data_IF_943936592878
#
_entry.id   IF_943936592878
#
_cell.length_a   1.000
_cell.length_b   1.000
_cell.length_c   1.000
_cell.angle_alpha   90.00
_cell.angle_beta   90.00
_cell.angle_gamma   90.00
#
_symmetry.space_group_name_H-M   'P 1'
#
loop_
_entity.id
_entity.type
_entity.pdbx_description
1 polymer ?
2 non-polymer ?
3 non-polymer ?
4 non-polymer ?
5 non-polymer ?
6 water ?
#
# COMPACT_ATOMS: atom_id res chain seq x y z
N UNK A 1 -7.10 -16.85 21.15
CA UNK A 1 -5.63 -16.94 21.38
C UNK A 1 -4.92 -15.77 20.72
N UNK A 2 -5.46 -15.30 19.60
CA UNK A 2 -4.88 -14.22 18.82
C UNK A 2 -6.00 -13.22 18.51
N UNK A 3 -5.96 -12.06 19.17
CA UNK A 3 -6.98 -11.06 18.97
C UNK A 3 -6.58 -10.01 17.95
N UNK A 4 -7.57 -9.23 17.53
CA UNK A 4 -7.33 -8.16 16.57
C UNK A 4 -6.21 -7.24 17.07
N UNK A 5 -6.28 -6.84 18.35
CA UNK A 5 -5.30 -5.90 18.87
C UNK A 5 -3.89 -6.47 18.79
N UNK A 6 -3.74 -7.76 19.08
CA UNK A 6 -2.42 -8.38 18.96
C UNK A 6 -1.89 -8.25 17.54
N UNK A 7 -2.74 -8.50 16.55
CA UNK A 7 -2.32 -8.39 15.15
C UNK A 7 -1.93 -6.96 14.81
N UNK A 8 -2.69 -5.98 15.30
CA UNK A 8 -2.35 -4.58 15.04
C UNK A 8 -1.01 -4.22 15.67
N UNK A 9 -0.76 -4.68 16.90
CA UNK A 9 0.54 -4.40 17.53
C UNK A 9 1.68 -5.00 16.72
N UNK A 10 1.48 -6.21 16.18
CA UNK A 10 2.51 -6.83 15.36
C UNK A 10 2.83 -5.98 14.14
N UNK A 11 1.80 -5.48 13.46
CA UNK A 11 2.04 -4.58 12.34
C UNK A 11 2.75 -3.32 12.78
N UNK A 12 2.34 -2.76 13.91
CA UNK A 12 3.02 -1.58 14.44
C UNK A 12 4.50 -1.84 14.63
N UNK A 13 4.84 -2.95 15.30
CA UNK A 13 6.25 -3.26 15.57
C UNK A 13 7.01 -3.43 14.26
N UNK A 14 6.44 -4.20 13.33
CA UNK A 14 7.10 -4.40 12.05
C UNK A 14 7.36 -3.10 11.32
N UNK A 15 6.38 -2.20 11.32
CA UNK A 15 6.58 -0.91 10.66
C UNK A 15 7.62 -0.07 11.39
N UNK A 16 7.61 -0.11 12.73
CA UNK A 16 8.60 0.63 13.50
C UNK A 16 10.01 0.19 13.15
N UNK A 17 10.26 -1.12 13.14
CA UNK A 17 11.59 -1.62 12.84
C UNK A 17 12.03 -1.18 11.44
N UNK A 18 11.13 -1.30 10.47
CA UNK A 18 11.43 -0.80 9.14
C UNK A 18 11.78 0.66 9.16
N UNK A 19 10.98 1.47 9.87
CA UNK A 19 11.21 2.91 9.91
C UNK A 19 12.61 3.24 10.41
N UNK A 20 12.98 2.68 11.57
CA UNK A 20 14.30 2.97 12.13
C UNK A 20 15.40 2.49 11.18
N UNK A 21 15.22 1.33 10.57
CA UNK A 21 16.23 0.82 9.65
C UNK A 21 16.43 1.78 8.47
N UNK A 22 15.33 2.27 7.89
CA UNK A 22 15.45 3.17 6.76
C UNK A 22 16.07 4.50 7.17
N UNK A 23 15.66 5.03 8.33
CA UNK A 23 16.21 6.31 8.79
C UNK A 23 17.72 6.20 9.00
N UNK A 24 18.17 5.09 9.60
CA UNK A 24 19.60 4.92 9.81
C UNK A 24 20.35 4.89 8.49
N UNK A 25 19.92 4.04 7.55
CA UNK A 25 20.61 3.93 6.27
C UNK A 25 20.66 5.25 5.53
N UNK A 26 19.82 6.22 5.89
CA UNK A 26 19.84 7.53 5.31
C UNK A 26 20.57 8.57 6.13
N UNK A 27 21.26 8.17 7.20
CA UNK A 27 21.97 9.09 8.08
C UNK A 27 22.61 10.23 7.31
N UNK A 35 16.37 11.62 -0.99
CA UNK A 35 14.95 11.57 -1.32
C UNK A 35 14.38 10.17 -1.12
N UNK A 36 15.06 9.17 -1.65
CA UNK A 36 14.56 7.80 -1.55
C UNK A 36 14.42 7.37 -0.09
N UNK A 37 15.47 7.58 0.70
CA UNK A 37 15.45 7.15 2.10
C UNK A 37 14.38 7.89 2.89
N UNK A 38 14.17 9.17 2.59
CA UNK A 38 13.14 9.93 3.30
C UNK A 38 11.75 9.43 2.92
N UNK A 39 11.56 9.03 1.67
CA UNK A 39 10.27 8.49 1.25
C UNK A 39 9.98 7.18 1.96
N UNK A 40 10.97 6.30 2.09
CA UNK A 40 10.73 5.03 2.76
C UNK A 40 10.43 5.22 4.24
N UNK A 41 11.04 6.22 4.87
CA UNK A 41 10.68 6.51 6.26
C UNK A 41 9.22 6.93 6.34
N UNK A 42 8.76 7.74 5.39
CA UNK A 42 7.37 8.15 5.39
C UNK A 42 6.42 6.99 5.15
N UNK A 43 6.77 6.11 4.22
CA UNK A 43 5.90 4.97 3.91
C UNK A 43 5.65 4.12 5.15
N UNK A 44 6.71 3.69 5.83
CA UNK A 44 6.54 2.84 6.99
C UNK A 44 6.24 3.63 8.25
N UNK A 45 6.74 4.86 8.35
CA UNK A 45 6.45 5.68 9.52
C UNK A 45 4.97 5.98 9.65
N UNK A 46 4.34 6.36 8.55
CA UNK A 46 2.90 6.64 8.59
C UNK A 46 2.13 5.38 8.96
N UNK A 47 2.51 4.24 8.37
CA UNK A 47 1.82 2.99 8.67
C UNK A 47 1.99 2.61 10.14
N UNK A 48 3.19 2.80 10.68
CA UNK A 48 3.40 2.54 12.10
C UNK A 48 2.35 3.25 12.94
N UNK A 49 2.15 4.54 12.69
CA UNK A 49 1.19 5.31 13.47
C UNK A 49 -0.22 4.75 13.29
N UNK A 50 -0.62 4.47 12.05
CA UNK A 50 -1.97 3.95 11.83
C UNK A 50 -2.19 2.67 12.61
N UNK A 51 -1.19 1.79 12.65
CA UNK A 51 -1.37 0.51 13.33
C UNK A 51 -1.44 0.68 14.84
N UNK A 52 -0.61 1.58 15.40
CA UNK A 52 -0.71 1.84 16.84
C UNK A 52 -2.10 2.34 17.19
N UNK A 53 -2.57 3.36 16.49
CA UNK A 53 -3.92 3.89 16.72
C UNK A 53 -4.93 2.75 16.72
N UNK A 54 -4.85 1.89 15.71
CA UNK A 54 -5.78 0.77 15.63
C UNK A 54 -5.54 -0.22 16.77
N UNK A 55 -4.28 -0.46 17.11
CA UNK A 55 -4.00 -1.34 18.25
C UNK A 55 -4.66 -0.83 19.52
N UNK A 56 -4.66 0.49 19.72
CA UNK A 56 -5.27 1.09 20.89
C UNK A 56 -6.79 1.12 20.83
N UNK A 57 -7.40 0.58 19.78
CA UNK A 57 -8.83 0.57 19.66
C UNK A 57 -9.44 1.83 19.11
N UNK A 58 -8.65 2.71 18.53
CA UNK A 58 -9.14 3.98 18.00
C UNK A 58 -9.47 3.80 16.53
N UNK A 59 -10.59 4.40 16.11
CA UNK A 59 -10.94 4.40 14.70
C UNK A 59 -11.68 3.18 14.22
N UNK A 60 -12.24 2.38 15.11
CA UNK A 60 -13.02 1.20 14.73
C UNK A 60 -14.46 1.66 14.54
N UNK A 61 -14.87 1.87 13.28
CA UNK A 61 -16.15 2.46 12.95
C UNK A 61 -17.15 1.35 12.67
N UNK A 62 -18.25 1.24 13.40
CA UNK A 62 -19.30 0.27 13.04
C UNK A 62 -20.10 0.79 11.86
N UNK A 63 -20.37 -0.10 10.91
CA UNK A 63 -21.11 0.25 9.69
C UNK A 63 -22.04 -0.91 9.39
N UNK A 64 -23.34 -0.70 9.56
CA UNK A 64 -24.31 -1.77 9.35
C UNK A 64 -24.00 -2.95 10.27
N UNK A 65 -23.46 -4.02 9.69
CA UNK A 65 -23.20 -5.24 10.44
C UNK A 65 -21.72 -5.54 10.63
N UNK A 66 -20.83 -4.73 10.05
CA UNK A 66 -19.41 -5.00 10.06
C UNK A 66 -18.67 -3.86 10.76
N UNK A 67 -17.38 -4.10 10.98
CA UNK A 67 -16.49 -3.11 11.59
C UNK A 67 -15.46 -2.67 10.56
N UNK A 68 -15.34 -1.36 10.39
CA UNK A 68 -14.44 -0.74 9.42
C UNK A 68 -13.31 -0.05 10.19
N UNK A 69 -12.09 -0.21 9.69
CA UNK A 69 -10.90 0.32 10.36
C UNK A 69 -10.43 1.55 9.60
N UNK A 70 -10.82 2.72 10.09
CA UNK A 70 -10.62 3.95 9.36
C UNK A 70 -9.14 4.33 9.24
N UNK A 71 -8.32 4.12 10.26
CA UNK A 71 -6.90 4.46 10.12
C UNK A 71 -6.22 3.71 8.98
N UNK A 72 -6.67 2.50 8.69
CA UNK A 72 -6.10 1.74 7.57
C UNK A 72 -6.20 2.52 6.27
N UNK A 73 -7.35 3.14 6.01
CA UNK A 73 -7.53 3.81 4.72
C UNK A 73 -6.80 5.15 4.66
N UNK A 74 -6.76 5.90 5.77
CA UNK A 74 -5.94 7.10 5.79
C UNK A 74 -4.48 6.74 5.51
N UNK A 75 -3.98 5.71 6.20
CA UNK A 75 -2.66 5.15 5.89
C UNK A 75 -2.51 4.92 4.40
N UNK A 76 -3.40 4.13 3.81
CA UNK A 76 -3.24 3.77 2.41
C UNK A 76 -3.25 5.00 1.51
N UNK A 77 -4.10 5.98 1.80
CA UNK A 77 -4.21 7.15 0.95
C UNK A 77 -2.92 7.96 0.94
N UNK A 78 -2.17 7.94 2.03
CA UNK A 78 -0.93 8.70 2.12
C UNK A 78 0.30 7.90 1.73
N UNK A 79 0.32 6.59 2.03
CA UNK A 79 1.52 5.81 1.81
C UNK A 79 1.61 5.26 0.39
N UNK A 80 0.49 4.85 -0.21
CA UNK A 80 0.56 4.29 -1.56
C UNK A 80 1.04 5.29 -2.60
N UNK A 81 0.66 6.57 -2.58
CA UNK A 81 1.26 7.51 -3.55
C UNK A 81 2.76 7.67 -3.35
N UNK A 82 3.23 7.51 -2.11
CA UNK A 82 4.66 7.58 -1.85
C UNK A 82 5.38 6.38 -2.46
N UNK A 83 4.75 5.21 -2.46
CA UNK A 83 5.31 4.05 -3.13
C UNK A 83 5.36 4.29 -4.63
N UNK A 84 4.28 4.83 -5.20
CA UNK A 84 4.27 5.13 -6.63
C UNK A 84 5.29 6.21 -6.95
N UNK A 85 5.44 7.20 -6.06
CA UNK A 85 6.47 8.21 -6.24
C UNK A 85 7.85 7.58 -6.29
N UNK A 86 8.15 6.71 -5.31
CA UNK A 86 9.44 6.03 -5.30
C UNK A 86 9.71 5.32 -6.62
N UNK A 87 8.73 4.57 -7.12
CA UNK A 87 8.91 3.90 -8.40
C UNK A 87 9.03 4.89 -9.55
N UNK A 88 8.37 6.04 -9.46
CA UNK A 88 8.47 7.03 -10.50
C UNK A 88 9.85 7.64 -10.59
N UNK A 89 10.49 7.85 -9.44
CA UNK A 89 11.86 8.36 -9.45
C UNK A 89 12.80 7.35 -10.11
N UNK A 90 12.68 6.07 -9.75
CA UNK A 90 13.52 5.06 -10.37
C UNK A 90 13.37 5.06 -11.88
N UNK A 91 12.14 5.20 -12.37
CA UNK A 91 11.88 5.16 -13.80
C UNK A 91 12.19 6.47 -14.49
N UNK A 92 12.39 7.55 -13.75
CA UNK A 92 12.71 8.83 -14.33
C UNK A 92 11.55 9.49 -15.04
N UNK A 93 10.41 9.58 -14.36
CA UNK A 93 9.23 10.20 -14.95
C UNK A 93 9.35 11.72 -14.92
N UNK A 94 8.87 12.35 -15.98
CA UNK A 94 8.69 13.80 -15.96
C UNK A 94 7.52 14.15 -15.05
N UNK A 95 7.54 15.38 -14.51
CA UNK A 95 6.56 15.76 -13.51
C UNK A 95 5.13 15.62 -13.99
N UNK A 96 4.91 15.47 -15.30
CA UNK A 96 3.55 15.32 -15.81
C UNK A 96 3.10 13.87 -15.74
N UNK A 97 3.98 12.93 -16.04
CA UNK A 97 3.64 11.51 -15.88
C UNK A 97 3.31 11.19 -14.43
N UNK A 98 4.06 11.80 -13.49
CA UNK A 98 3.75 11.63 -12.08
C UNK A 98 2.29 11.94 -11.80
N UNK A 99 1.77 13.03 -12.37
CA UNK A 99 0.42 13.46 -12.06
C UNK A 99 -0.61 12.42 -12.43
N UNK A 100 -0.45 11.79 -13.59
CA UNK A 100 -1.41 10.78 -14.03
C UNK A 100 -1.47 9.63 -13.03
N UNK A 101 -0.31 9.01 -12.76
CA UNK A 101 -0.32 7.80 -11.95
C UNK A 101 -0.75 8.10 -10.52
N UNK A 102 -0.29 9.22 -9.95
CA UNK A 102 -0.70 9.56 -8.59
C UNK A 102 -2.19 9.89 -8.55
N UNK A 103 -2.74 10.44 -9.63
CA UNK A 103 -4.18 10.68 -9.68
C UNK A 103 -4.93 9.36 -9.75
N UNK A 104 -4.51 8.47 -10.65
CA UNK A 104 -5.12 7.15 -10.72
C UNK A 104 -5.05 6.43 -9.37
N UNK A 105 -3.90 6.49 -8.71
CA UNK A 105 -3.76 5.84 -7.42
C UNK A 105 -4.78 6.38 -6.42
N UNK A 106 -4.91 7.70 -6.33
CA UNK A 106 -5.80 8.30 -5.34
C UNK A 106 -7.24 7.88 -5.58
N UNK A 107 -7.64 7.72 -6.84
CA UNK A 107 -9.00 7.27 -7.13
C UNK A 107 -9.22 5.88 -6.55
N UNK A 108 -8.24 5.00 -6.70
CA UNK A 108 -8.35 3.66 -6.12
C UNK A 108 -8.57 3.74 -4.62
N UNK A 109 -7.70 4.49 -3.94
CA UNK A 109 -7.73 4.54 -2.48
C UNK A 109 -9.01 5.18 -1.99
N UNK A 110 -9.41 6.30 -2.58
CA UNK A 110 -10.63 6.99 -2.14
C UNK A 110 -11.87 6.13 -2.37
N UNK A 111 -11.94 5.47 -3.54
CA UNK A 111 -13.09 4.60 -3.80
C UNK A 111 -13.19 3.48 -2.77
N UNK A 112 -12.04 2.90 -2.40
CA UNK A 112 -12.08 1.84 -1.40
C UNK A 112 -12.50 2.37 -0.04
N UNK A 113 -11.98 3.53 0.34
CA UNK A 113 -12.38 4.15 1.61
C UNK A 113 -13.87 4.43 1.63
N UNK A 114 -14.39 5.02 0.56
CA UNK A 114 -15.81 5.35 0.51
C UNK A 114 -16.68 4.11 0.51
N UNK A 115 -16.32 3.10 -0.29
CA UNK A 115 -17.10 1.87 -0.31
C UNK A 115 -17.13 1.17 1.02
N UNK A 116 -16.01 1.18 1.75
CA UNK A 116 -16.00 0.57 3.07
C UNK A 116 -16.96 1.27 4.01
N UNK A 117 -17.11 2.59 3.87
CA UNK A 117 -17.90 3.40 4.79
C UNK A 117 -19.37 3.49 4.41
N UNK A 118 -19.79 2.85 3.33
CA UNK A 118 -21.17 2.91 2.86
C UNK A 118 -21.86 1.60 3.20
N UNK A 119 -23.02 1.62 3.87
CA UNK A 119 -23.63 0.36 4.30
C UNK A 119 -24.33 -0.40 3.18
N UNK A 120 -24.92 0.31 2.22
CA UNK A 120 -25.72 -0.32 1.20
C UNK A 120 -24.89 -0.92 0.08
N UNK A 121 -25.61 -1.44 -0.92
CA UNK A 121 -24.94 -2.11 -2.03
C UNK A 121 -24.24 -1.13 -2.95
N UNK A 122 -24.55 0.16 -2.85
CA UNK A 122 -23.78 1.16 -3.59
C UNK A 122 -22.29 1.01 -3.35
N UNK A 123 -21.89 0.37 -2.24
CA UNK A 123 -20.48 0.21 -1.93
C UNK A 123 -19.79 -0.66 -2.97
N UNK A 124 -20.50 -1.61 -3.58
CA UNK A 124 -19.89 -2.39 -4.65
C UNK A 124 -19.71 -1.56 -5.90
N UNK A 125 -20.55 -0.54 -6.11
CA UNK A 125 -20.33 0.38 -7.22
C UNK A 125 -19.07 1.19 -7.01
N UNK A 126 -18.80 1.61 -5.77
CA UNK A 126 -17.55 2.30 -5.48
C UNK A 126 -16.36 1.36 -5.65
N UNK A 127 -16.50 0.11 -5.20
CA UNK A 127 -15.41 -0.85 -5.36
C UNK A 127 -15.07 -1.07 -6.83
N UNK A 128 -16.10 -1.21 -7.67
CA UNK A 128 -15.84 -1.39 -9.10
C UNK A 128 -15.08 -0.25 -9.71
N UNK A 129 -15.38 0.98 -9.28
CA UNK A 129 -14.67 2.13 -9.84
C UNK A 129 -13.19 2.10 -9.45
N UNK A 130 -12.89 1.75 -8.21
CA UNK A 130 -11.50 1.57 -7.82
C UNK A 130 -10.83 0.49 -8.65
N UNK A 131 -11.54 -0.61 -8.91
CA UNK A 131 -10.98 -1.67 -9.74
C UNK A 131 -10.62 -1.17 -11.13
N UNK A 132 -11.51 -0.39 -11.75
CA UNK A 132 -11.24 0.11 -13.09
C UNK A 132 -10.00 0.99 -13.08
N UNK A 133 -9.92 1.90 -12.11
CA UNK A 133 -8.76 2.79 -12.03
C UNK A 133 -7.49 2.02 -11.70
N UNK A 134 -7.60 0.92 -10.96
CA UNK A 134 -6.43 0.12 -10.64
C UNK A 134 -5.85 -0.51 -11.92
N UNK A 135 -6.71 -0.97 -12.82
CA UNK A 135 -6.22 -1.53 -14.07
C UNK A 135 -5.45 -0.48 -14.88
N UNK A 136 -5.91 0.76 -14.86
CA UNK A 136 -5.16 1.82 -15.52
C UNK A 136 -3.82 2.06 -14.85
N UNK A 137 -3.78 1.99 -13.52
CA UNK A 137 -2.51 2.15 -12.81
C UNK A 137 -1.54 1.03 -13.18
N UNK A 138 -2.03 -0.21 -13.26
CA UNK A 138 -1.18 -1.33 -13.63
C UNK A 138 -0.62 -1.12 -15.03
N UNK A 139 -1.46 -0.62 -15.95
CA UNK A 139 -0.98 -0.37 -17.30
C UNK A 139 0.21 0.60 -17.28
N UNK A 140 0.13 1.65 -16.47
CA UNK A 140 1.20 2.64 -16.46
C UNK A 140 2.47 2.07 -15.86
N UNK A 141 2.34 1.22 -14.83
CA UNK A 141 3.52 0.60 -14.23
C UNK A 141 4.20 -0.34 -15.21
N UNK A 142 3.42 -1.17 -15.90
CA UNK A 142 3.98 -2.18 -16.78
C UNK A 142 4.38 -1.63 -18.14
N UNK A 143 3.81 -0.50 -18.55
CA UNK A 143 4.08 0.05 -19.86
C UNK A 143 4.90 1.32 -19.82
N UNK A 144 4.23 2.47 -19.87
CA UNK A 144 4.97 3.75 -19.94
C UNK A 144 6.09 3.90 -18.92
N UNK A 145 5.87 3.50 -17.67
CA UNK A 145 6.92 3.66 -16.66
C UNK A 145 8.07 2.69 -16.89
N UNK A 146 7.79 1.53 -17.51
CA UNK A 146 8.85 0.59 -17.85
C UNK A 146 9.63 1.08 -19.06
N UNK A 147 8.94 1.59 -20.08
CA UNK A 147 9.62 2.25 -21.18
C UNK A 147 10.60 3.30 -20.65
N UNK A 148 10.13 4.13 -19.71
CA UNK A 148 10.94 5.24 -19.21
C UNK A 148 12.12 4.74 -18.40
N UNK A 149 11.89 3.76 -17.51
CA UNK A 149 12.99 3.19 -16.74
C UNK A 149 14.07 2.59 -17.62
N UNK A 150 13.73 2.23 -18.86
CA UNK A 150 14.71 1.61 -19.75
C UNK A 150 15.87 2.56 -20.05
N UNK A 151 15.61 3.87 -20.06
CA UNK A 151 16.66 4.82 -20.39
C UNK A 151 17.72 4.95 -19.32
N UNK A 152 17.60 4.27 -18.19
CA UNK A 152 18.54 4.41 -17.10
C UNK A 152 19.55 3.26 -17.13
N UNK A 153 20.55 3.36 -16.25
CA UNK A 153 21.58 2.34 -16.14
C UNK A 153 20.97 0.96 -16.00
N UNK A 154 21.74 -0.09 -16.29
CA UNK A 154 21.22 -1.43 -16.23
C UNK A 154 20.85 -1.85 -14.81
N UNK A 155 21.53 -1.29 -13.81
CA UNK A 155 21.26 -1.63 -12.43
C UNK A 155 20.01 -0.95 -11.90
N UNK A 156 19.80 0.31 -12.28
CA UNK A 156 18.58 1.01 -11.91
C UNK A 156 17.38 0.34 -12.55
N UNK A 157 17.48 0.04 -13.85
CA UNK A 157 16.37 -0.62 -14.51
C UNK A 157 16.06 -1.97 -13.88
N UNK A 158 17.09 -2.69 -13.44
CA UNK A 158 16.88 -3.98 -12.79
C UNK A 158 16.16 -3.81 -11.46
N UNK A 159 16.56 -2.80 -10.67
CA UNK A 159 15.88 -2.52 -9.42
C UNK A 159 14.43 -2.14 -9.65
N UNK A 160 14.17 -1.29 -10.65
CA UNK A 160 12.80 -0.89 -10.92
C UNK A 160 11.92 -2.09 -11.25
N UNK A 161 12.42 -2.99 -12.10
CA UNK A 161 11.63 -4.15 -12.52
C UNK A 161 11.33 -5.04 -11.32
N UNK A 162 12.28 -5.17 -10.40
CA UNK A 162 12.05 -6.02 -9.24
C UNK A 162 11.01 -5.41 -8.31
N UNK A 163 11.11 -4.11 -8.04
CA UNK A 163 10.12 -3.48 -7.18
C UNK A 163 8.76 -3.40 -7.88
N UNK A 164 8.75 -3.13 -9.19
CA UNK A 164 7.50 -3.11 -9.93
C UNK A 164 6.78 -4.45 -9.85
N UNK A 165 7.52 -5.55 -10.03
CA UNK A 165 6.91 -6.87 -10.00
C UNK A 165 6.32 -7.16 -8.61
N UNK A 166 7.11 -6.92 -7.57
CA UNK A 166 6.60 -7.04 -6.21
C UNK A 166 5.33 -6.23 -6.02
N UNK A 167 5.32 -5.00 -6.52
CA UNK A 167 4.18 -4.11 -6.30
C UNK A 167 2.94 -4.60 -7.03
N UNK A 168 3.09 -4.91 -8.33
CA UNK A 168 1.92 -5.27 -9.14
C UNK A 168 1.29 -6.55 -8.62
N UNK A 169 2.11 -7.57 -8.33
CA UNK A 169 1.56 -8.85 -7.94
C UNK A 169 0.86 -8.75 -6.58
N UNK A 170 1.49 -8.10 -5.62
CA UNK A 170 0.91 -8.03 -4.28
C UNK A 170 -0.26 -7.04 -4.21
N UNK A 171 -0.14 -5.89 -4.86
CA UNK A 171 -1.27 -4.95 -4.84
C UNK A 171 -2.52 -5.56 -5.45
N UNK A 172 -2.36 -6.43 -6.44
CA UNK A 172 -3.50 -7.06 -7.08
C UNK A 172 -4.25 -7.99 -6.13
N UNK A 173 -3.62 -8.39 -5.03
CA UNK A 173 -4.28 -9.30 -4.09
C UNK A 173 -5.22 -8.53 -3.16
N UNK A 174 -4.88 -7.29 -2.83
CA UNK A 174 -5.70 -6.52 -1.89
C UNK A 174 -7.18 -6.48 -2.27
N UNK A 175 -7.57 -6.18 -3.51
CA UNK A 175 -9.02 -6.11 -3.80
C UNK A 175 -9.72 -7.43 -3.55
N UNK A 176 -9.03 -8.57 -3.71
CA UNK A 176 -9.65 -9.85 -3.40
C UNK A 176 -9.82 -10.05 -1.91
N UNK A 177 -8.84 -9.64 -1.10
CA UNK A 177 -9.00 -9.76 0.34
C UNK A 177 -10.13 -8.87 0.84
N UNK A 178 -10.20 -7.64 0.31
CA UNK A 178 -11.27 -6.72 0.68
C UNK A 178 -12.63 -7.31 0.35
N UNK A 179 -12.78 -7.82 -0.87
CA UNK A 179 -14.08 -8.32 -1.32
C UNK A 179 -14.50 -9.57 -0.55
N UNK A 180 -13.54 -10.45 -0.22
CA UNK A 180 -13.87 -11.66 0.51
C UNK A 180 -14.03 -11.41 2.01
N UNK A 181 -13.60 -10.25 2.50
CA UNK A 181 -13.66 -9.96 3.91
C UNK A 181 -14.90 -9.20 4.31
N UNK A 182 -14.89 -8.63 5.51
CA UNK A 182 -16.08 -7.95 6.04
C UNK A 182 -16.59 -6.84 5.12
N UNK A 183 -15.69 -6.05 4.50
CA UNK A 183 -16.19 -4.96 3.66
C UNK A 183 -17.05 -5.44 2.50
N UNK A 184 -16.79 -6.64 2.01
CA UNK A 184 -17.55 -7.18 0.89
C UNK A 184 -18.54 -8.24 1.30
N UNK A 185 -18.34 -9.46 0.81
CA UNK A 185 -19.29 -10.54 1.05
C UNK A 185 -18.96 -11.23 2.37
N UNK A 186 -18.39 -10.48 3.31
CA UNK A 186 -18.05 -10.94 4.65
C UNK A 186 -17.90 -12.45 4.78
N UNK A 187 -17.24 -13.07 3.81
CA UNK A 187 -16.87 -14.48 3.93
C UNK A 187 -15.82 -14.61 5.02
N UNK A 188 -14.58 -14.24 4.70
CA UNK A 188 -13.50 -14.28 5.66
C UNK A 188 -13.87 -13.51 6.93
N UNK A 189 -13.44 -14.04 8.07
CA UNK A 189 -13.69 -13.41 9.35
C UNK A 189 -12.75 -12.23 9.56
N UNK A 190 -13.13 -11.27 10.40
CA UNK A 190 -12.26 -10.11 10.61
C UNK A 190 -10.84 -10.49 11.02
N UNK A 191 -10.68 -11.52 11.85
CA UNK A 191 -9.36 -11.87 12.34
C UNK A 191 -8.46 -12.38 11.22
N UNK A 192 -8.98 -13.30 10.41
CA UNK A 192 -8.20 -13.80 9.27
C UNK A 192 -7.96 -12.70 8.26
N UNK A 193 -8.98 -11.90 7.96
CA UNK A 193 -8.83 -10.83 7.00
C UNK A 193 -7.76 -9.84 7.45
N UNK A 194 -7.79 -9.44 8.71
CA UNK A 194 -6.78 -8.53 9.24
C UNK A 194 -5.41 -9.16 9.16
N UNK A 195 -5.29 -10.42 9.58
CA UNK A 195 -4.00 -11.09 9.54
C UNK A 195 -3.40 -11.07 8.13
N UNK A 196 -4.23 -11.31 7.11
CA UNK A 196 -3.73 -11.31 5.74
C UNK A 196 -3.27 -9.92 5.33
N UNK A 197 -3.99 -8.88 5.74
CA UNK A 197 -3.63 -7.53 5.32
C UNK A 197 -2.40 -7.03 6.07
N UNK A 198 -2.24 -7.41 7.34
CA UNK A 198 -1.02 -7.05 8.05
C UNK A 198 0.19 -7.63 7.33
N UNK A 199 0.08 -8.89 6.88
CA UNK A 199 1.17 -9.49 6.13
C UNK A 199 1.47 -8.70 4.86
N UNK A 200 0.41 -8.36 4.11
CA UNK A 200 0.61 -7.65 2.84
C UNK A 200 1.20 -6.26 3.08
N UNK A 201 0.65 -5.53 4.06
CA UNK A 201 1.18 -4.21 4.37
C UNK A 201 2.67 -4.28 4.68
N UNK A 202 3.08 -5.24 5.51
CA UNK A 202 4.48 -5.35 5.87
C UNK A 202 5.36 -5.64 4.65
N UNK A 203 4.89 -6.51 3.75
CA UNK A 203 5.72 -6.86 2.60
C UNK A 203 5.75 -5.72 1.59
N UNK A 204 4.61 -5.10 1.32
CA UNK A 204 4.58 -4.04 0.32
C UNK A 204 5.26 -2.76 0.78
N UNK A 205 5.55 -2.62 2.09
CA UNK A 205 6.23 -1.45 2.62
C UNK A 205 7.61 -1.79 3.15
N UNK A 206 7.71 -2.63 4.18
CA UNK A 206 9.02 -2.93 4.76
C UNK A 206 9.82 -3.84 3.84
N UNK A 207 9.18 -4.89 3.30
CA UNK A 207 9.87 -5.72 2.33
C UNK A 207 10.35 -4.94 1.13
N UNK A 208 9.43 -4.20 0.49
CA UNK A 208 9.76 -3.21 -0.52
C UNK A 208 11.01 -2.42 -0.15
N UNK A 209 11.01 -1.82 1.04
CA UNK A 209 12.13 -0.99 1.44
C UNK A 209 13.44 -1.75 1.50
N UNK A 210 13.44 -2.95 2.09
CA UNK A 210 14.68 -3.68 2.26
C UNK A 210 15.26 -4.15 0.93
N UNK A 211 14.39 -4.48 -0.04
CA UNK A 211 14.90 -4.81 -1.36
C UNK A 211 15.62 -3.61 -1.96
N UNK A 212 15.14 -2.40 -1.68
CA UNK A 212 15.82 -1.20 -2.18
C UNK A 212 17.17 -1.02 -1.49
N UNK A 213 17.19 -1.13 -0.16
CA UNK A 213 18.45 -1.02 0.57
C UNK A 213 19.48 -2.01 0.03
N UNK A 214 19.07 -3.27 -0.15
CA UNK A 214 19.99 -4.29 -0.63
C UNK A 214 20.67 -3.86 -1.93
N UNK A 215 19.91 -3.26 -2.84
CA UNK A 215 20.49 -2.86 -4.12
C UNK A 215 21.37 -1.62 -3.98
N UNK A 216 21.06 -0.76 -3.01
CA UNK A 216 21.87 0.45 -2.82
C UNK A 216 23.28 0.14 -2.35
N UNK A 217 23.50 -1.02 -1.74
CA UNK A 217 24.84 -1.43 -1.33
C UNK A 217 25.56 -2.19 -2.44
N UNK A 218 24.82 -2.85 -3.33
CA UNK A 218 25.44 -3.61 -4.42
C UNK A 218 26.02 -2.72 -5.50
N UNK A 219 25.77 -1.42 -5.46
CA UNK A 219 26.32 -0.49 -6.44
C UNK A 219 27.81 -0.69 -6.62
X LIG B 1 -9.03 -1.52 -2.60
X LIG B 1 -10.53 -1.56 -2.88
X LIG B 1 -10.94 -0.95 -4.22
X LIG B 1 -10.21 -1.61 -5.37
X LIG B 1 -8.76 -1.92 -5.07
X LIG B 1 -8.20 -1.70 -3.87
X LIG B 1 -6.76 -1.71 -3.73
X LIG B 1 -5.99 -1.65 -2.60
X LIG B 1 -4.55 -1.65 -2.54
X LIG B 1 -3.94 -1.42 -1.35
X LIG B 1 -2.53 -1.33 -1.09
X LIG B 1 -2.05 -0.99 0.12
X LIG B 1 -0.65 -0.82 0.47
X LIG B 1 -0.34 -0.33 1.71
X LIG B 1 0.96 -0.05 2.24
X LIG B 1 -8.71 -0.18 -1.94
X LIG B 1 -8.72 -2.65 -1.59
X LIG B 1 -7.99 -2.18 -6.34
X LIG B 1 -3.78 -1.92 -3.81
X LIG B 1 0.39 -1.12 -0.56
X LIG C 1 -11.84 -2.18 6.98
X LIG D 1 -11.91 8.37 14.62
X LIG D 1 -10.97 8.13 13.63
X LIG D 1 -13.31 8.18 14.02
X LIG D 1 -13.66 9.31 13.23
X LIG D 1 -14.36 7.98 15.07
X LIG D 1 -15.53 8.74 14.69
X LIG D 1 -13.89 8.44 16.44
X LIG D 1 -14.92 8.32 17.39
X LIG D 1 -12.66 7.60 16.87
X LIG D 1 -11.66 7.44 15.78
X LIG D 1 -13.11 6.23 17.33
X LIG D 1 -12.40 5.85 18.46
X LIG D 1 -9.68 8.61 13.91
X LIG D 1 -8.71 8.00 12.89
X LIG D 1 -7.28 8.54 12.99
X LIG D 1 -6.30 7.68 12.18
X LIG D 1 -5.12 8.46 11.60
X LIG D 1 -3.88 7.58 11.46
X LIG D 1 -2.99 7.94 10.30
X LIG D 1 -2.11 9.15 10.60
X LIG E 1 -8.79 -17.42 14.40
X LIG E 1 -7.84 -17.20 13.44
X LIG E 1 -8.50 -16.69 15.71
X LIG E 1 -7.95 -17.63 16.64
X LIG E 1 -9.71 -16.05 16.32
X LIG E 1 -9.52 -16.05 17.76
X LIG E 1 -11.05 -16.69 16.08
X LIG E 1 -12.07 -15.78 16.49
X LIG E 1 -11.28 -17.11 14.63
X LIG E 1 -10.08 -16.95 13.78
X LIG E 1 -12.38 -16.33 13.95
X LIG E 1 -12.27 -16.53 12.58
X LIG E 1 -6.49 -17.27 13.81
X LIG E 1 -5.67 -17.62 12.57
X LIG E 1 -5.15 -16.39 11.82
X LIG E 1 -3.71 -16.59 11.34
X LIG E 1 -2.69 -16.10 12.38
X LIG E 1 -1.34 -15.86 11.75
X LIG E 1 -0.53 -14.80 12.46
X LIG E 1 0.48 -14.15 11.54
X LIG F 1 12.41 11.10 10.58
X LIG F 1 12.00 12.28 10.06
X LIG F 1 13.78 11.23 11.24
X LIG F 1 14.74 11.85 10.40
X LIG F 1 14.27 9.87 11.65
X LIG F 1 15.59 9.94 12.24
X LIG F 1 13.31 9.22 12.65
X LIG F 1 13.68 7.88 12.85
X LIG F 1 11.84 9.29 12.19
X LIG F 1 11.41 10.57 11.62
X LIG F 1 10.96 8.98 13.39
X LIG F 1 9.66 9.44 13.20
X LIG F 1 11.96 12.25 8.61
X LIG F 1 13.34 12.50 8.00
X LIG F 1 14.03 11.19 7.68
X LIG F 1 15.58 11.40 7.66
X LIG F 1 16.26 10.27 6.79
X LIG F 1 17.69 10.02 7.24
X LIG F 1 18.49 11.33 7.23
X LIG F 1 18.48 11.97 5.78
X LIG G 1 -11.29 11.68 6.04
X LIG G 1 -9.94 12.22 5.52
X LIG G 1 -9.66 11.67 4.13
X LIG G 1 -8.28 12.12 3.66
X LIG G 1 -8.36 12.81 2.29
X LIG G 1 -7.23 12.29 1.40
X LIG G 1 -6.87 13.25 0.25
X LIG G 1 -5.36 13.13 -0.01
X LIG G 1 -4.89 12.64 -1.15
X LIG G 1 -3.38 12.52 -1.35
X LIG G 1 -2.93 13.22 -2.63
X LIG G 1 -1.49 12.84 -3.00
X LIG G 1 -0.64 12.53 -1.77
X LIG G 1 0.85 12.53 -2.14
X LIG G 1 1.69 12.97 -0.94
X LIG G 1 1.79 11.84 0.08
X LIG G 1 2.09 12.41 1.47
X LIG G 1 -12.50 11.22 8.07
X LIG G 1 -11.21 11.42 7.55
X LIG G 1 -13.38 9.03 8.98
X LIG G 1 -14.55 9.24 8.25
X LIG G 1 -13.75 8.44 10.33
X LIG G 1 -14.73 7.46 10.17
X LIG G 1 -12.04 10.56 10.16
X LIG G 1 -12.59 10.32 9.13
X LIG H 1 -6.91 10.07 18.30
X LIG H 1 -5.68 10.50 17.96
X LIG H 1 -7.10 10.19 19.80
X LIG H 1 -6.15 9.37 20.47
X LIG H 1 -8.49 9.82 20.20
X LIG H 1 -8.65 10.03 21.62
X LIG H 1 -9.55 10.62 19.45
X LIG H 1 -10.82 10.09 19.75
X LIG H 1 -9.33 10.57 17.92
X LIG H 1 -7.95 10.86 17.51
X LIG H 1 -10.25 11.58 17.27
X LIG H 1 -11.59 11.23 17.44
X LIG H 1 -4.88 9.53 17.24
X LIG H 1 -3.83 10.25 16.38
X LIG H 1 -2.51 10.33 17.11
X LIG H 1 -1.42 10.93 16.17
X LIG H 1 -0.15 11.31 17.02
X LIG H 1 1.05 11.48 16.12
X LIG H 1 2.32 11.48 16.98
X LIG H 1 3.59 11.29 16.06
X LIG I 1 -6.18 4.56 25.46
X LIG I 1 -7.16 3.95 24.72
X LIG I 1 -5.16 3.49 25.86
X LIG I 1 -5.74 2.63 26.84
X LIG I 1 -3.92 4.11 26.40
X LIG I 1 -2.94 3.07 26.68
X LIG I 1 -3.32 5.12 25.44
X LIG I 1 -2.15 5.66 25.98
X LIG I 1 -4.34 6.24 25.15
X LIG I 1 -5.60 5.70 24.62
X LIG I 1 -3.77 7.21 24.12
X LIG I 1 -2.53 7.70 24.56
X LIG I 1 -8.49 4.52 24.81
X LIG I 1 -8.59 5.82 24.03
X LIG I 1 -10.01 6.33 24.12
X LIG I 1 -10.25 7.51 23.14
X LIG I 1 -10.91 7.01 21.80
X LIG I 1 -12.29 6.44 22.05
X LIG I 1 -13.36 7.43 21.60
X LIG I 1 -13.43 8.63 22.63
X LIG J 1 -14.49 8.72 -5.31
X LIG J 1 -13.31 9.68 -5.51
X LIG J 1 -13.22 10.12 -6.98
X LIG J 1 -12.77 11.58 -7.06
X LIG J 1 -11.35 11.70 -7.64
X LIG J 1 -10.62 12.83 -6.93
X LIG J 1 -9.11 12.91 -7.26
X LIG J 1 -8.54 14.00 -6.35
X LIG J 1 -7.30 14.48 -6.40
X LIG J 1 -6.20 14.03 -7.36
X LIG J 1 -5.19 15.19 -7.47
X LIG J 1 -3.73 14.73 -7.54
X LIG J 1 -2.96 15.67 -8.48
X LIG J 1 -1.45 15.68 -8.23
X LIG J 1 -0.79 16.63 -9.23
X LIG J 1 0.68 16.29 -9.44
X LIG J 1 1.23 17.05 -10.65
X LIG J 1 -15.83 10.16 -3.90
X LIG J 1 -15.12 8.95 -3.92
X LIG J 1 -18.11 11.26 -3.55
X LIG J 1 -17.36 12.43 -3.66
X LIG J 1 -18.67 11.10 -2.12
X LIG J 1 -19.90 11.75 -1.98
X LIG J 1 -17.75 9.01 -4.15
X LIG J 1 -17.24 10.04 -3.89
X LIG K 1 6.47 11.04 7.88
X LIG K 1 7.11 12.33 7.38
X LIG K 1 8.00 12.04 6.16
X LIG K 1 7.22 12.28 4.87
X LIG K 1 8.13 12.10 3.65
X LIG K 1 7.58 12.91 2.47
X LIG K 1 8.28 12.56 1.15
X LIG K 1 8.62 13.84 0.39
X LIG K 1 8.01 14.21 -0.73
X LIG K 1 6.89 13.38 -1.37
X LIG K 1 6.12 14.16 -2.43
X LIG K 1 7.04 14.87 -3.44
X LIG K 1 6.20 15.41 -4.60
X LIG K 1 7.10 15.80 -5.78
X LIG K 1 6.25 16.35 -6.92
X LIG K 1 6.41 15.47 -8.17
X LIG K 1 5.16 15.61 -9.05
X LIG K 1 6.14 9.70 9.84
X LIG K 1 6.89 10.77 9.34
X LIG K 1 7.03 9.41 12.20
X LIG K 1 8.13 8.93 11.50
X LIG K 1 6.59 8.40 13.25
X LIG K 1 7.69 7.82 13.89
X LIG K 1 4.80 9.93 11.62
X LIG K 1 5.90 9.71 11.21
X LIG L 1 10.82 -8.79 5.01
X LIG L 1 12.21 -8.39 5.51
X LIG L 1 13.29 -9.22 4.84
X LIG L 1 13.39 -8.87 3.35
X LIG L 1 14.60 -9.56 2.72
X LIG L 1 14.68 -9.18 1.24
X LIG L 1 15.71 -8.08 1.02
X LIG L 1 17.07 -8.74 0.80
X LIG L 1 17.56 -8.97 -0.41
X LIG L 1 16.82 -8.61 -1.65
X LIG L 1 9.24 -8.81 6.82
X LIG L 1 9.74 -8.03 5.76
X LIG L 1 7.67 -10.72 7.43
X LIG L 1 7.64 -11.86 6.65
X LIG L 1 6.29 -10.50 8.07
X LIG L 1 6.02 -11.51 8.98
X LIG L 1 7.31 -9.13 5.71
X LIG L 1 8.04 -9.49 6.56
X LIG M 1 15.19 -3.58 17.61
X LIG M 1 15.65 -2.29 16.96
X LIG M 1 16.55 -2.60 15.77
X LIG M 1 16.14 -1.76 14.55
X LIG M 1 17.16 -1.96 13.44
X LIG M 1 17.82 -0.62 13.10
X LIG M 1 19.31 -0.65 13.47
X LIG M 1 19.83 0.79 13.52
X LIG M 1 21.11 1.08 13.47
X LIG M 1 22.19 0.00 13.36
X LIG M 1 22.31 -0.48 11.91
X LIG M 1 23.77 -0.56 11.48
X LIG M 1 23.86 -1.12 10.06
X LIG M 1 25.22 -0.81 9.46
X LIG M 1 25.29 0.64 8.97
X LIG M 1 26.72 0.96 8.55
X LIG M 1 26.78 2.37 7.97
X LIG M 1 14.02 -4.42 19.52
X LIG M 1 14.66 -3.29 19.02
X LIG M 1 11.75 -4.36 20.66
X LIG M 1 11.72 -5.59 21.29
X LIG M 1 10.33 -3.95 20.23
X LIG M 1 10.38 -2.91 19.30
X LIG M 1 12.13 -4.42 18.32
X LIG M 1 12.62 -4.41 19.40
X LIG N 1 9.97 16.38 7.27
X LIG N 1 11.27 16.73 7.52
X LIG N 1 9.21 16.51 8.61
X LIG N 1 9.65 15.50 9.52
X LIG N 1 7.73 16.40 8.40
X LIG N 1 7.04 16.57 9.65
X LIG N 1 7.24 17.42 7.39
X LIG N 1 5.85 17.34 7.26
X LIG N 1 7.95 17.22 6.03
X LIG N 1 9.42 17.29 6.17
X LIG N 1 7.54 18.30 5.05
X LIG N 1 7.74 17.87 3.73
X LIG N 1 12.22 16.46 6.46
X LIG N 1 13.59 16.13 7.06
X LIG N 1 14.65 16.17 5.98
X LIG N 1 15.67 15.01 6.15
X LIG N 1 16.69 15.29 7.33
X LIG N 1 17.25 16.70 7.21
X LIG N 1 18.70 16.75 7.73
X LIG N 1 19.18 18.24 7.70
X LIG O 1 -17.92 -5.76 -8.15
X LIG O 1 -17.93 -7.29 -8.28
X LIG O 1 -18.94 -7.88 -7.30
X LIG O 1 -20.35 -7.58 -7.81
X LIG O 1 -21.40 -7.92 -6.75
X LIG O 1 -22.75 -7.39 -7.22
X LIG O 1 -23.76 -7.41 -6.07
X LIG O 1 -24.23 -8.85 -5.86
X LIG O 1 -24.63 -9.31 -4.68
X LIG O 1 -24.69 -8.46 -3.42
X LIG O 1 -26.15 -8.30 -2.98
X LIG O 1 -26.91 -9.58 -2.96
X LIG O 1 -19.73 -5.06 -9.58
X LIG O 1 -18.34 -5.07 -9.45
X LIG O 1 -21.94 -3.76 -9.54
X LIG O 1 -22.26 -2.94 -10.62
X LIG O 1 -22.57 -3.19 -8.26
X LIG O 1 -23.84 -2.68 -8.54
X LIG O 1 -19.79 -2.84 -9.14
X LIG O 1 -20.40 -3.82 -9.40
X LIG P 1 1.23 -3.84 24.56
X LIG P 1 0.19 -3.06 24.99
X LIG P 1 0.71 -5.01 23.73
X LIG P 1 -0.11 -5.82 24.57
X LIG P 1 1.87 -5.78 23.20
X LIG P 1 1.42 -6.89 22.40
X LIG P 1 2.81 -4.92 22.37
X LIG P 1 3.92 -5.70 22.02
X LIG P 1 3.28 -3.64 23.09
X LIG P 1 2.21 -2.94 23.80
X LIG P 1 3.83 -2.67 22.04
X LIG P 1 5.19 -2.38 22.23
X LIG P 1 0.61 -1.80 25.59
X LIG P 1 -0.60 -0.97 26.02
X LIG P 1 -0.12 0.34 26.60
X LIG P 1 -0.49 1.53 25.71
X LIG Q 1 -16.80 9.55 1.97
X LIG Q 1 -18.15 9.75 1.94
X LIG Q 1 -16.21 10.01 0.64
X LIG Q 1 -16.82 9.29 -0.44
X LIG Q 1 -14.74 9.81 0.57
X LIG Q 1 -14.15 10.81 -0.31
X LIG Q 1 -14.05 9.87 1.93
X LIG Q 1 -13.95 8.57 2.45
X LIG Q 1 -14.82 10.76 2.94
X LIG Q 1 -16.22 10.35 3.14
X LIG Q 1 -14.78 12.22 2.49
X LIG Q 1 -13.61 12.52 1.77
X LIG Q 1 -18.97 8.55 1.87
X LIG Q 1 -19.29 8.05 3.28
X LIG Q 1 -20.69 7.48 3.36
X LIG Q 1 -21.45 8.17 4.54
X LIG Q 1 -22.67 7.32 5.07
X LIG Q 1 -23.45 6.69 3.93
X LIG Q 1 -24.96 6.64 4.26
X LIG Q 1 -25.22 6.10 5.70
#
# INVERSE_FOLDING_TARGET
MVGLTTLFWLGAIGMLVGTLAFAWAGRDAGSGERRYYVTLVGISGIAAVAYVVMALGVGWVPVAERTVFAPRYIDWILTTPLIVYFLGLLAGLDSREFGIVITLNTVVMLAGFAGAMVPGIERYALFGMGAVAFLGLVYYLVGPMTESASQRSSGIKSLYVRLRNLTVILWAIYPFIWLLGPPGVALLTPTVDVALIVYLDLVTKVGFGFIALDAAATLRAEHGESLAGVDTDAPAVADENSHHHHHHH
RET C1 C2 C3 C4 C5 C6 C7 C8 C9 C10 C11 C12 C13 C14 C15 C16 C17 C18 C19 C20
CL CL
BOG C1 O1 C2 O2 C3 O3 C4 O4 C5 O5 C6 O6 C1' C2' C3' C4' C5' C6' C7' C8'
BOG C1 O1 C2 O2 C3 O3 C4 O4 C5 O5 C6 O6 C1' C2' C3' C4' C5' C6' C7' C8'
BOG C1 O1 C2 O2 C3 O3 C4 O4 C5 O5 C6 O6 C1' C2' C3' C4' C5' C6' C7' C8'
MPG C2 C3 C4 C5 C6 C7 C8 C9 C10 C11 C12 C13 C14 C15 C16 C17 C18 O1 C1 CXD O2 C21 O3 O4 CX3
BOG C1 O1 C2 O2 C3 O3 C4 O4 C5 O5 C6 O6 C1' C2' C3' C4' C5' C6' C7' C8'
BOG C1 O1 C2 O2 C3 O3 C4 O4 C5 O5 C6 O6 C1' C2' C3' C4' C5' C6' C7' C8'
MPG C2 C3 C4 C5 C6 C7 C8 C9 C10 C11 C12 C13 C14 C15 C16 C17 C18 O1 C1 CXD O2 C21 O3 O4 CX3
MPG C2 C3 C4 C5 C6 C7 C8 C9 C10 C11 C12 C13 C14 C15 C16 C17 C18 O1 C1 CXD O2 C21 O3 O4 CX3
MPG C2 C3 C4 C5 C6 C7 C8 C9 C10 C11 O1 C1 CXD O2 C21 O3 O4 CX3
MPG C2 C3 C4 C5 C6 C7 C8 C9 C10 C11 C12 C13 C14 C15 C16 C17 C18 O1 C1 CXD O2 C21 O3 O4 CX3
BOG C1 O1 C2 O2 C3 O3 C4 O4 C5 O5 C6 O6 C1' C2' C3' C4' C5' C6' C7' C8'
MPG C2 C3 C4 C5 C6 C7 C8 C9 C10 C11 C12 C13 O1 C1 CXD O2 C21 O3 O4 CX3
BOG C1 O1 C2 O2 C3 O3 C4 O4 C5 O5 C6 O6 C1' C2' C3' C4'
BOG C1 O1 C2 O2 C3 O3 C4 O4 C5 O5 C6 O6 C1' C2' C3' C4' C5' C6' C7' C8'
#
